data_IF_467936700176
#
_entry.id   IF_467936700176
#
_cell.length_a   1.000
_cell.length_b   1.000
_cell.length_c   1.000
_cell.angle_alpha   90.00
_cell.angle_beta   90.00
_cell.angle_gamma   90.00
#
_symmetry.space_group_name_H-M   'P 1'
#
loop_
_entity.id
_entity.type
_entity.pdbx_description
1 polymer ?
#
# COMPACT_ATOMS: atom_id res chain seq x y z
N UNK A 1 -8.50 -0.83 6.74
CA UNK A 1 -7.47 -1.53 6.63
C UNK A 1 -8.51 -2.87 6.90
N UNK A 2 -9.48 -2.87 8.04
CA UNK A 2 -10.56 -4.15 7.92
C UNK A 2 -11.59 -4.49 7.02
N UNK A 3 -11.95 -3.40 6.42
CA UNK A 3 -13.26 -3.11 5.77
C UNK A 3 -12.36 -3.66 4.28
N UNK A 4 -10.87 -3.53 3.45
CA UNK A 4 -10.12 -3.86 3.01
C UNK A 4 -10.01 -5.22 2.96
N UNK A 5 -8.98 -5.56 3.97
CA UNK A 5 -8.56 -6.83 4.01
C UNK A 5 -9.48 -7.75 3.55
N UNK A 6 -10.48 -7.56 4.24
CA UNK A 6 -11.90 -8.98 3.91
C UNK A 6 -12.79 -8.40 2.95
N UNK A 7 -12.52 -7.65 2.19
CA UNK A 7 -13.77 -7.39 0.56
C UNK A 7 -13.09 -8.87 -0.42
N UNK A 8 -14.45 -8.58 -0.72
CA UNK A 8 -13.94 -9.77 -2.19
C UNK A 8 -14.44 -8.99 -3.64
N UNK A 9 -14.89 -8.06 -3.27
CA UNK A 9 -15.31 -7.14 -4.74
C UNK A 9 -13.93 -6.16 -4.98
N UNK A 10 -13.09 -5.76 -4.13
CA UNK A 10 -11.72 -4.96 -4.53
C UNK A 10 -10.82 -6.26 -5.00
N UNK A 11 -9.88 -6.01 -6.21
CA UNK A 11 -8.94 -6.98 -6.84
C UNK A 11 -7.64 -5.89 -7.24
N UNK A 12 -7.00 -6.14 -6.19
CA UNK A 12 -5.60 -5.17 -6.43
C UNK A 12 -4.81 -5.46 -7.66
N UNK A 13 -5.24 -7.08 -8.58
CA UNK A 13 -4.58 -7.53 -9.68
C UNK A 13 -4.42 -6.42 -10.74
N UNK A 14 -5.90 -5.93 -10.61
CA UNK A 14 -6.26 -4.43 -11.68
C UNK A 14 -5.82 -3.16 -11.51
N UNK A 15 -4.65 -3.25 -10.55
CA UNK A 15 -3.71 -1.87 -10.11
C UNK A 15 -2.32 -2.29 -11.14
N UNK A 16 -1.79 -3.29 -11.26
CA UNK A 16 -0.86 -3.68 -11.85
C UNK A 16 -0.38 -3.19 -13.53
N UNK A 17 -0.16 -2.16 -13.79
CA UNK A 17 -0.09 -1.20 -14.90
C UNK A 17 0.93 -1.98 -15.51
N UNK A 18 1.37 -3.11 -15.47
CA UNK A 18 2.30 -3.54 -16.91
C UNK A 18 1.83 -5.08 -16.94
N UNK A 19 0.82 -5.36 -16.82
CA UNK A 19 -0.26 -6.44 -17.62
C UNK A 19 -1.82 -5.74 -17.80
N UNK A 20 -2.05 -6.65 -19.07
CA UNK A 20 -3.65 -6.12 -19.36
C UNK A 20 -4.24 -7.86 -19.04
N UNK A 21 -5.16 -7.74 -19.22
CA UNK A 21 -6.30 -8.70 -18.59
C UNK A 21 -7.28 -8.96 -19.94
N UNK A 22 -7.70 -9.68 -20.76
CA UNK A 22 -8.61 -9.74 -21.85
C UNK A 22 -9.82 -10.33 -21.51
N UNK A 23 -9.90 -11.07 -20.19
CA UNK A 23 -11.25 -11.20 -19.27
C UNK A 23 -10.86 -10.95 -17.98
N UNK A 24 -11.71 -10.41 -17.05
CA UNK A 24 -11.66 -10.35 -15.62
C UNK A 24 -11.10 -11.49 -15.48
N UNK A 25 -9.52 -11.45 -14.19
CA UNK A 25 -9.11 -12.63 -13.07
C UNK A 25 -10.12 -13.20 -12.69
N UNK A 26 -10.12 -14.35 -12.59
CA UNK A 26 -11.04 -15.76 -11.87
C UNK A 26 -10.07 -16.10 -10.43
N UNK A 27 -9.62 -15.32 -9.96
CA UNK A 27 -8.37 -14.84 -8.51
C UNK A 27 -9.31 -15.04 -7.35
N UNK A 28 -9.36 -14.98 -6.27
CA UNK A 28 -9.83 -15.10 -5.43
C UNK A 28 -9.31 -13.67 -4.69
N UNK A 29 -9.43 -12.30 -4.42
CA UNK A 29 -8.42 -11.48 -4.22
C UNK A 29 -8.14 -11.68 -2.73
N UNK A 30 -9.22 -12.26 -1.85
CA UNK A 30 -9.52 -12.51 -0.53
C UNK A 30 -8.40 -13.33 0.17
N UNK A 31 -7.90 -14.34 -0.54
CA UNK A 31 -7.42 -15.62 -0.55
C UNK A 31 -5.59 -14.89 -0.26
N UNK A 32 -5.37 -14.06 -1.33
CA UNK A 32 -3.97 -13.72 -2.28
C UNK A 32 -4.07 -12.54 -0.93
N UNK A 33 -4.46 -11.95 -0.72
CA UNK A 33 -4.42 -10.81 0.21
C UNK A 33 -3.87 -11.17 2.13
N UNK A 34 -4.42 -12.29 2.08
CA UNK A 34 -4.71 -12.92 3.40
C UNK A 34 -3.54 -13.87 3.90
N UNK A 35 -3.07 -14.18 2.54
CA UNK A 35 -1.51 -15.03 2.68
C UNK A 35 -0.96 -13.85 2.76
N UNK A 36 -0.38 -12.99 1.65
CA UNK A 36 0.37 -11.65 2.07
C UNK A 36 0.24 -10.89 3.24
N UNK A 37 -0.75 -10.86 3.69
CA UNK A 37 -0.99 -10.56 5.36
C UNK A 37 -0.11 -11.39 6.67
N UNK A 38 -0.60 -12.56 6.24
CA UNK A 38 -0.21 -13.53 6.98
C UNK A 38 1.54 -13.88 7.22
N UNK A 39 2.20 -13.62 5.88
CA UNK A 39 3.74 -13.29 5.86
C UNK A 39 4.15 -12.14 6.64
N UNK A 40 3.65 -10.84 5.82
CA UNK A 40 4.04 -9.84 6.46
C UNK A 40 4.11 -9.66 8.08
N UNK A 41 3.14 -10.34 8.87
CA UNK A 41 3.08 -10.86 10.03
C UNK A 41 4.09 -11.52 10.91
N UNK A 42 4.03 -12.79 9.92
CA UNK A 42 5.66 -13.40 10.14
C UNK A 42 7.05 -13.08 10.26
N UNK A 43 6.97 -11.93 9.28
CA UNK A 43 8.60 -11.22 9.73
C UNK A 43 8.81 -10.74 11.20
N UNK A 44 9.94 -10.53 10.79
CA UNK A 44 10.75 -10.17 12.30
C UNK A 44 9.97 -8.89 12.38
N UNK A 45 10.01 -7.75 13.61
CA UNK A 45 9.41 -6.79 13.54
C UNK A 45 10.74 -5.80 13.15
N UNK A 46 12.28 -6.26 13.36
CA UNK A 46 13.31 -5.25 13.40
C UNK A 46 13.83 -6.06 11.71
N UNK A 47 14.19 -4.88 11.15
CA UNK A 47 14.73 -5.28 9.84
C UNK A 47 14.55 -4.65 8.64
N UNK A 48 15.17 -4.52 7.47
CA UNK A 48 14.56 -4.34 6.15
C UNK A 48 14.90 -5.72 4.97
N UNK A 49 14.17 -5.83 4.65
CA UNK A 49 14.08 -6.34 3.15
C UNK A 49 13.93 -6.27 2.18
N UNK A 50 14.55 -6.93 0.93
CA UNK A 50 14.56 -6.62 -0.32
C UNK A 50 13.32 -6.65 -0.84
N UNK A 51 12.38 -6.37 -1.62
CA UNK A 51 11.33 -6.53 -2.37
C UNK A 51 11.46 -7.60 -3.47
N UNK A 52 12.44 -7.86 -4.17
CA UNK A 52 12.70 -8.80 -5.32
C UNK A 52 13.41 -9.84 -4.56
N UNK A 53 13.77 -9.92 -2.91
CA UNK A 53 13.84 -11.10 -2.03
C UNK A 53 12.49 -11.64 -1.95
N UNK A 54 11.86 -10.92 -1.10
CA UNK A 54 10.16 -11.34 -0.64
C UNK A 54 9.94 -11.91 -2.08
N UNK A 55 9.99 -11.11 -2.88
CA UNK A 55 9.14 -11.66 -4.09
C UNK A 55 9.17 -13.00 -4.50
N UNK A 56 11.01 -13.28 -4.82
CA UNK A 56 11.56 -14.83 -4.50
C UNK A 56 11.27 -15.97 -3.44
N UNK A 57 11.21 -15.34 -2.11
CA UNK A 57 10.33 -15.97 -1.11
C UNK A 57 9.05 -16.13 -1.28
N UNK A 58 8.27 -15.49 -1.95
CA UNK A 58 6.37 -15.94 -2.27
C UNK A 58 6.74 -16.58 -3.15
N UNK A 59 7.10 -16.86 -4.27
CA UNK A 59 7.43 -17.80 -5.11
C UNK A 59 7.54 -19.27 -4.61
N UNK A 60 8.49 -19.46 -3.72
CA UNK A 60 9.01 -20.83 -3.11
C UNK A 60 7.99 -20.96 -2.33
N UNK A 61 7.63 -20.67 -1.75
CA UNK A 61 7.11 -20.73 -0.85
C UNK A 61 5.65 -21.34 -1.14
N UNK A 62 4.70 -19.86 -1.95
CA UNK A 62 3.44 -20.29 -2.33
C UNK A 62 3.20 -19.55 -3.94
N UNK A 63 3.70 -20.46 -4.98
CA UNK A 63 3.48 -20.26 -5.72
C UNK A 63 2.08 -20.17 -6.58
N UNK A 64 1.43 -20.51 -5.95
CA UNK A 64 0.28 -20.07 -6.43
C UNK A 64 -0.96 -19.52 -5.96
N UNK A 65 -0.15 -18.36 -5.57
CA UNK A 65 -0.65 -16.99 -4.79
C UNK A 65 -2.61 -16.22 -5.57
N UNK A 66 -2.06 -16.20 -7.17
CA UNK A 66 -3.19 -15.95 -8.00
C UNK A 66 -3.61 -16.96 -8.58
N UNK A 67 -2.63 -17.67 -9.62
CA UNK A 67 -3.29 -18.64 -10.26
C UNK A 67 -2.89 -20.04 -9.83
N UNK A 68 -4.18 -20.62 -9.77
CA UNK A 68 -3.80 -22.13 -9.35
C UNK A 68 -3.02 -22.92 -10.06
N UNK A 69 -2.26 -23.71 -9.17
CA UNK A 69 -1.33 -25.04 -9.92
C UNK A 69 -2.83 -25.58 -10.91
N UNK A 70 -1.27 -25.82 -12.41
CA UNK A 70 -2.54 -26.35 -13.64
C UNK A 70 -3.50 -24.83 -14.38
N UNK A 71 -3.24 -24.11 -13.39
CA UNK A 71 -4.56 -22.79 -14.13
C UNK A 71 -3.44 -21.80 -14.87
N UNK A 72 -2.17 -22.08 -15.09
CA UNK A 72 -1.11 -20.47 -15.71
C UNK A 72 -1.60 -20.39 -16.66
N UNK A 73 -1.90 -21.39 -17.90
CA UNK A 73 -2.78 -21.24 -19.01
C UNK A 73 -3.88 -20.00 -19.48
N UNK A 74 -4.68 -20.66 -18.38
CA UNK A 74 -6.29 -20.22 -18.57
C UNK A 74 -6.49 -18.70 -18.31
N UNK A 75 -5.30 -17.95 -17.81
CA UNK A 75 -5.82 -16.39 -18.12
C UNK A 75 -5.30 -15.99 -19.58
N UNK A 76 -6.02 -15.13 -20.16
CA UNK A 76 -5.48 -13.77 -21.31
C UNK A 76 -4.88 -12.79 -20.67
N UNK A 77 -3.39 -13.19 -19.99
CA UNK A 77 -2.53 -11.78 -20.08
C UNK A 77 -1.71 -11.56 -21.04
N UNK A 78 -1.74 -10.03 -20.70
CA UNK A 78 -0.41 -9.53 -22.09
C UNK A 78 0.16 -8.81 -21.32
N UNK A 79 1.59 -8.73 -21.42
CA UNK A 79 2.64 -7.11 -21.44
C UNK A 79 1.70 -6.27 -21.87
N UNK A 80 1.54 -5.11 -20.76
CA UNK A 80 0.91 -3.46 -21.55
C UNK A 80 1.92 -3.11 -22.24
N UNK A 81 3.70 -3.33 -22.69
CA UNK A 81 4.09 -2.70 -23.52
C UNK A 81 4.24 -3.22 -24.78
N UNK A 82 4.66 -4.51 -24.73
CA UNK A 82 4.83 -5.52 -25.77
C UNK A 82 3.78 -5.88 -26.94
N UNK A 83 2.77 -6.36 -25.54
CA UNK A 83 0.78 -6.82 -26.25
C UNK A 83 1.57 -8.44 -26.17
N UNK A 84 2.44 -8.53 -25.78
CA UNK A 84 3.41 -10.57 -25.91
C UNK A 84 2.06 -10.81 -24.81
N UNK A 85 1.55 -12.24 -25.02
CA UNK A 85 1.21 -13.12 -24.40
C UNK A 85 1.85 -13.46 -22.97
N UNK A 86 1.56 -13.57 -22.07
CA UNK A 86 2.12 -14.09 -20.86
C UNK A 86 1.72 -15.33 -20.45
N UNK A 87 1.33 -16.34 -20.99
CA UNK A 87 1.05 -17.88 -20.61
C UNK A 87 2.00 -18.78 -19.81
N UNK A 88 1.58 -19.22 -18.99
CA UNK A 88 2.57 -20.69 -18.42
C UNK A 88 3.17 -20.18 -17.32
N UNK A 89 3.81 -20.95 -16.68
CA UNK A 89 4.70 -20.64 -14.93
C UNK A 89 5.76 -19.88 -15.19
N UNK A 90 6.04 -19.84 -16.23
CA UNK A 90 7.82 -19.22 -16.70
C UNK A 90 7.48 -17.78 -16.71
N UNK A 91 6.35 -16.57 -16.85
CA UNK A 91 5.62 -15.67 -16.50
C UNK A 91 5.02 -15.60 -15.19
N UNK A 92 5.41 -16.40 -14.08
CA UNK A 92 4.75 -15.71 -12.41
C UNK A 92 5.77 -14.36 -12.13
N UNK A 93 6.86 -14.06 -12.85
CA UNK A 93 7.71 -13.32 -11.86
C UNK A 93 6.52 -12.12 -12.83
N UNK A 94 6.27 -11.95 -13.96
CA UNK A 94 5.67 -10.47 -14.43
C UNK A 94 4.12 -10.67 -13.71
N UNK A 95 3.70 -11.29 -13.31
CA UNK A 95 2.39 -11.55 -13.37
C UNK A 95 2.00 -11.65 -11.45
N UNK A 96 2.47 -12.56 -10.86
CA UNK A 96 2.29 -13.05 -9.55
C UNK A 96 3.50 -12.07 -8.88
N UNK A 97 4.93 -12.15 -9.52
CA UNK A 97 5.64 -11.44 -8.65
C UNK A 97 5.80 -9.67 -8.54
N UNK A 98 5.12 -9.23 -9.96
CA UNK A 98 4.21 -7.49 -10.06
C UNK A 98 3.46 -7.38 -9.10
N UNK A 99 2.13 -8.45 -8.77
CA UNK A 99 1.25 -8.28 -8.11
C UNK A 99 1.78 -8.12 -6.15
N UNK A 100 2.75 -8.81 -5.86
CA UNK A 100 3.72 -9.22 -4.63
C UNK A 100 4.29 -7.87 -4.57
N UNK A 101 5.29 -7.03 -5.65
CA UNK A 101 5.40 -5.89 -5.58
C UNK A 101 4.75 -4.60 -5.30
N UNK A 102 3.45 -4.74 -6.38
CA UNK A 102 2.54 -3.65 -6.55
C UNK A 102 1.83 -3.97 -4.77
N UNK A 103 1.21 -4.76 -4.29
CA UNK A 103 1.15 -4.81 -2.93
C UNK A 103 1.88 -4.56 -1.67
N UNK A 104 3.01 -4.81 -2.07
CA UNK A 104 4.09 -3.89 -0.69
C UNK A 104 4.18 -2.34 -0.82
N UNK A 105 4.46 -1.69 -2.45
CA UNK A 105 4.67 -0.57 -2.69
C UNK A 105 3.45 0.01 -2.48
N UNK A 106 1.98 -0.29 -2.58
CA UNK A 106 0.79 0.62 -2.87
C UNK A 106 0.10 -0.04 -1.26
N UNK A 107 -0.90 -1.00 -1.48
CA UNK A 107 -1.83 -1.26 -0.38
C UNK A 107 -1.13 -1.09 1.49
N UNK A 108 0.05 -2.08 1.05
CA UNK A 108 0.61 -2.31 2.26
C UNK A 108 1.09 -0.89 3.36
N UNK A 109 1.93 -0.28 1.86
CA UNK A 109 2.34 1.24 2.54
C UNK A 109 0.97 2.21 2.76
N UNK A 110 0.19 2.30 2.05
CA UNK A 110 -0.86 3.14 1.94
C UNK A 110 -1.53 3.01 3.67
N UNK A 111 -2.01 1.66 3.80
CA UNK A 111 -2.25 1.30 5.06
C UNK A 111 -1.72 1.28 6.32
N UNK A 112 -0.08 1.80 5.91
CA UNK A 112 0.83 2.01 7.04
C UNK A 112 1.32 0.33 7.75
N UNK A 113 1.16 -0.62 6.81
CA UNK A 113 1.82 -1.97 7.49
C UNK A 113 3.16 -2.20 6.93
N UNK A 114 3.47 -1.24 6.52
CA UNK A 114 5.18 -1.37 6.04
C UNK A 114 5.44 0.27 5.56
N UNK A 115 6.95 0.02 5.84
CA UNK A 115 7.55 1.53 5.42
C UNK A 115 8.43 0.87 4.24
N UNK A 116 8.85 1.80 3.07
CA UNK A 116 9.28 1.94 2.35
C UNK A 116 11.00 2.60 2.56
N UNK A 117 11.91 1.89 1.71
CA UNK A 117 12.88 2.43 1.87
C UNK A 117 14.23 2.15 0.23
N UNK A 118 14.90 2.94 0.18
CA UNK A 118 16.48 2.43 -0.26
C UNK A 118 17.30 2.06 -0.13
N UNK A 119 18.15 1.04 -0.50
CA UNK A 119 19.12 0.20 0.11
C UNK A 119 20.24 0.87 -0.37
N UNK A 120 21.27 1.23 0.58
CA UNK A 120 22.69 2.30 0.37
C UNK A 120 23.30 1.67 -0.51
N UNK A 121 23.54 -0.01 -0.93
CA UNK A 121 24.48 -0.22 -1.20
C UNK A 121 23.98 -0.62 -2.81
N UNK A 122 22.92 -1.08 -2.55
CA UNK A 122 22.08 -0.95 -4.54
C UNK A 122 21.18 0.73 -4.50
N UNK A 123 21.75 1.54 -5.02
CA UNK A 123 20.90 2.55 -5.02
C UNK A 123 19.56 2.78 -5.94
N UNK A 124 19.09 1.66 -6.64
CA UNK A 124 18.02 1.18 -7.23
C UNK A 124 17.08 0.02 -6.72
N UNK A 125 17.67 -0.61 -5.34
CA UNK A 125 17.17 -1.72 -4.75
C UNK A 125 16.29 -1.32 -3.67
N UNK A 126 14.56 -1.25 -4.02
CA UNK A 126 13.67 -0.72 -2.99
C UNK A 126 13.46 -1.98 -2.11
N UNK A 127 13.41 -1.73 -0.48
CA UNK A 127 13.44 -2.31 0.11
C UNK A 127 12.28 -1.95 1.41
N UNK A 128 11.63 -2.79 2.01
CA UNK A 128 10.88 -2.91 2.59
C UNK A 128 10.85 -3.13 4.20
N UNK A 129 10.53 -2.54 5.33
CA UNK A 129 10.06 -3.25 6.95
C UNK A 129 8.68 -3.39 7.39
N UNK A 130 8.68 -4.12 8.16
CA UNK A 130 7.13 -3.90 9.24
C UNK A 130 7.41 -2.41 9.33
N UNK A 131 6.00 -1.79 9.66
CA UNK A 131 5.78 -0.58 10.45
C UNK A 131 5.73 -0.76 12.03
N UNK A 132 6.02 0.43 12.80
CA UNK A 132 5.35 -0.07 14.19
C UNK A 132 3.75 0.14 14.02
N UNK A 133 3.21 0.07 13.54
CA UNK A 133 1.96 -0.23 13.27
C UNK A 133 1.32 -1.63 12.65
N UNK A 134 1.87 -2.13 12.07
CA UNK A 134 1.60 -2.98 11.18
C UNK A 134 0.84 -4.36 12.76
N UNK A 135 1.27 -4.54 13.99
CA UNK A 135 0.60 -5.53 14.76
C UNK A 135 -0.58 -5.09 14.87
N UNK A 136 -0.76 -3.94 15.14
CA UNK A 136 -2.00 -3.10 15.79
C UNK A 136 -3.21 -3.19 14.50
N UNK A 137 -2.69 -2.78 12.93
CA UNK A 137 -3.64 -3.10 12.09
C UNK A 137 -3.96 -4.25 11.78
N UNK A 138 -3.29 -5.10 12.36
CA UNK A 138 -3.14 -6.82 11.91
C UNK A 138 -4.35 -7.69 12.88
N UNK A 139 -4.12 -6.68 13.76
CA UNK A 139 -4.72 -7.62 15.17
C UNK A 139 -6.67 -6.90 14.78
N UNK A 140 -6.48 -5.71 13.70
CA UNK A 140 -7.43 -4.96 13.40
C UNK A 140 -8.64 -4.10 14.88
N UNK A 141 -6.84 -3.70 14.68
CA UNK A 141 -7.16 -2.55 15.81
C UNK A 141 -6.76 -1.13 15.41
N UNK A 142 -7.43 0.08 16.10
CA UNK A 142 -6.67 1.26 15.46
C UNK A 142 -5.13 1.77 16.22
N UNK A 143 -4.11 2.49 15.48
CA UNK A 143 -3.21 2.87 15.69
C UNK A 143 -3.24 3.53 17.28
N UNK A 144 -2.66 3.35 18.04
CA UNK A 144 -2.82 4.92 19.39
C UNK A 144 -1.81 5.48 18.62
N UNK A 145 -1.72 7.03 18.41
CA UNK A 145 -1.48 7.99 18.10
C UNK A 145 -0.71 8.47 19.01
N UNK A 146 0.56 8.85 19.49
CA UNK A 146 0.74 9.66 20.47
C UNK A 146 0.21 10.94 20.31
N UNK A 147 -0.18 11.79 21.36
CA UNK A 147 -1.53 13.18 21.59
C UNK A 147 -0.64 14.06 21.87
N UNK A 148 0.38 14.36 20.66
CA UNK A 148 1.09 15.48 20.47
C UNK A 148 0.05 16.46 19.78
N UNK A 149 -1.40 16.40 20.50
CA UNK A 149 -2.43 17.12 19.94
C UNK A 149 -2.04 19.09 19.90
N UNK A 150 -1.31 19.41 19.01
CA UNK A 150 -1.41 21.02 19.08
C UNK A 150 -2.55 21.63 19.21
N UNK A 151 -3.13 22.12 19.69
CA UNK A 151 -4.59 23.23 19.94
C UNK A 151 -4.51 23.92 19.65
N UNK A 152 -2.96 24.93 18.96
CA UNK A 152 -3.14 26.23 18.80
C UNK A 152 -3.43 26.38 17.60
N UNK A 153 -4.89 27.17 17.51
CA UNK A 153 -5.64 27.41 16.23
C UNK A 153 -5.36 28.87 16.32
N UNK A 154 -5.14 29.58 15.72
CA UNK A 154 -4.82 31.41 15.24
C UNK A 154 -5.55 31.61 14.17
N UNK A 155 -6.75 32.81 14.92
CA UNK A 155 -7.46 33.28 13.94
C UNK A 155 -6.94 34.60 13.92
N UNK A 156 -6.27 35.21 12.30
CA UNK A 156 -5.93 36.78 12.55
C UNK A 156 -7.58 37.29 11.92
N UNK A 157 -6.98 38.96 12.44
CA UNK A 157 -8.27 40.11 12.51
C UNK A 157 -8.70 39.88 10.29
N UNK A 158 -7.78 39.71 9.54
CA UNK A 158 -7.43 39.48 8.18
C UNK A 158 -8.46 38.42 7.78
N UNK A 159 -8.77 37.69 8.85
CA UNK A 159 -9.71 36.19 8.42
C UNK A 159 -8.46 35.17 7.66
N UNK A 160 -7.70 35.35 8.36
CA UNK A 160 -6.26 34.10 7.97
C UNK A 160 -6.26 33.00 9.21
N UNK A 161 -6.90 31.51 9.17
CA UNK A 161 -6.80 30.93 9.76
C UNK A 161 -5.21 30.07 10.14
N UNK A 162 -4.76 30.09 11.08
CA UNK A 162 -3.17 29.00 11.04
C UNK A 162 -3.48 27.65 11.71
N UNK A 163 -3.17 27.04 11.53
CA UNK A 163 -3.42 25.50 12.10
C UNK A 163 -1.96 24.86 12.30
N UNK A 164 -1.42 24.52 13.13
CA UNK A 164 -0.50 23.44 13.09
C UNK A 164 -0.75 21.93 12.30
N UNK A 165 0.42 21.07 11.74
CA UNK A 165 0.22 20.24 11.44
C UNK A 165 -0.62 18.89 12.11
N UNK A 166 -0.15 19.12 13.39
CA UNK A 166 -0.09 18.26 14.59
C UNK A 166 -1.67 18.62 15.20
N UNK A 167 -2.35 19.31 14.82
CA UNK A 167 -3.82 19.56 14.86
C UNK A 167 -4.55 18.86 14.63
N UNK A 168 -6.21 17.81 15.14
CA UNK A 168 -6.38 17.09 15.44
C UNK A 168 -7.17 17.11 13.20
N UNK A 169 -7.00 15.84 12.79
CA UNK A 169 -7.30 15.85 11.19
C UNK A 169 -8.71 15.70 10.83
N UNK A 170 -9.42 15.85 11.78
CA UNK A 170 -11.65 15.86 11.72
C UNK A 170 -11.15 17.19 11.48
N UNK A 171 -10.66 18.09 12.62
CA UNK A 171 -10.81 19.30 12.48
C UNK A 171 -10.69 20.37 11.52
N UNK A 172 -8.73 20.06 11.01
CA UNK A 172 -8.44 20.47 9.89
C UNK A 172 -9.43 19.95 8.89
N UNK A 173 -9.56 18.74 8.78
CA UNK A 173 -11.03 18.89 7.38
C UNK A 173 -12.16 19.43 7.58
N UNK A 174 -12.51 19.83 8.60
CA UNK A 174 -13.83 20.63 8.86
C UNK A 174 -13.36 22.16 8.42
N UNK A 175 -12.20 22.75 8.93
CA UNK A 175 -11.87 23.95 8.03
C UNK A 175 -11.50 24.07 6.75
N UNK A 176 -11.11 23.18 6.41
CA UNK A 176 -10.80 22.83 4.81
C UNK A 176 -11.93 23.04 4.13
N UNK A 177 -13.22 23.09 4.72
CA UNK A 177 -14.61 22.65 4.02
C UNK A 177 -15.16 24.01 3.75
N UNK A 178 -14.90 24.93 4.14
CA UNK A 178 -15.30 26.27 4.44
C UNK A 178 -14.30 27.28 4.39
N UNK A 179 -13.01 27.26 4.03
CA UNK A 179 -12.05 27.84 3.92
C UNK A 179 -11.54 27.48 2.45
N UNK A 180 -10.35 28.60 1.76
CA UNK A 180 -9.90 28.46 0.63
C UNK A 180 -7.89 28.04 1.60
N UNK A 181 -7.76 27.23 0.74
CA UNK A 181 -6.57 26.89 1.27
C UNK A 181 -5.22 28.06 0.51
N UNK A 182 -4.65 28.27 1.23
CA UNK A 182 -3.51 29.77 0.84
C UNK A 182 -1.99 29.24 1.28
N UNK A 183 -1.33 29.02 1.85
CA UNK A 183 -0.34 28.06 2.10
C UNK A 183 0.08 26.80 3.35
N UNK A 184 1.40 26.36 2.91
CA UNK A 184 1.92 25.79 4.00
C UNK A 184 3.30 26.06 4.05
N UNK A 185 3.78 26.43 5.43
CA UNK A 185 4.53 26.71 5.82
C UNK A 185 5.52 26.45 7.22
N UNK A 186 6.47 24.95 6.88
CA UNK A 186 7.14 24.55 7.53
C UNK A 186 6.20 23.48 8.40
N UNK A 187 5.91 23.54 9.65
CA UNK A 187 4.49 22.82 10.23
C UNK A 187 3.26 23.26 10.63
N UNK A 188 2.74 24.40 9.72
CA UNK A 188 2.05 25.23 9.84
C UNK A 188 0.66 25.20 8.20
N UNK A 189 -0.50 25.15 8.08
CA UNK A 189 -1.37 25.30 7.07
C UNK A 189 -1.93 27.09 7.24
N UNK A 190 -2.18 27.56 6.15
CA UNK A 190 -2.44 28.54 6.46
C UNK A 190 -4.11 28.47 5.71
N UNK A 191 -4.84 29.12 6.01
CA UNK A 191 -6.46 28.83 4.99
C UNK A 191 -6.66 30.34 5.29
N UNK A 192 -7.93 31.27 4.27
CA UNK A 192 -8.39 32.05 4.17
C UNK A 192 -10.17 31.77 4.41
N UNK A 193 -10.58 32.63 4.77
CA UNK A 193 -12.26 32.45 5.17
C UNK A 193 -12.68 33.30 4.08
#
# INVERSE_FOLDING_TARGET
FHAWSTSENLNELQLVSSIEFGKAPANNPRLSRSLLLELISSMPEEGWFGIDEFVGYVHDLQPDILRRAGEYDAWFIKDSETGQPLIGFQHWREIEGWYVQMMIQGPFTWFGLVDLGKSAEAKTSMCFRRSRWADTLLKGRAPEYPTTESRNFILDKNGHIIIDRYFPRDIRYQVARFCDWDAQKGNRYEYRI
#
